data_IF_515084819971
#
_entry.id   IF_515084819971
#
_cell.length_a   1.000
_cell.length_b   1.000
_cell.length_c   1.000
_cell.angle_alpha   90.00
_cell.angle_beta   90.00
_cell.angle_gamma   90.00
#
_symmetry.space_group_name_H-M   'P 1'
#
loop_
_entity.id
_entity.type
_entity.pdbx_description
1 polymer ?
#
# COMPACT_ATOMS: atom_id res chain seq x y z
N UNK A 1 -5.40 28.95 -21.29
CA UNK A 1 -6.39 29.80 -19.94
C UNK A 1 -6.95 28.64 -19.55
N UNK A 2 -6.19 29.23 -18.18
CA UNK A 2 -6.81 29.09 -16.73
C UNK A 2 -8.21 28.83 -16.18
N UNK A 3 -9.12 27.23 -15.98
CA UNK A 3 -10.40 27.68 -16.29
C UNK A 3 -10.70 26.89 -14.99
N UNK A 4 -12.02 26.92 -14.30
CA UNK A 4 -12.48 26.04 -13.39
C UNK A 4 -13.62 25.13 -14.31
N UNK A 5 -13.03 24.10 -14.30
CA UNK A 5 -14.05 22.75 -14.43
C UNK A 5 -15.26 22.36 -13.28
N UNK A 6 -14.78 22.18 -12.30
CA UNK A 6 -15.91 21.90 -11.44
C UNK A 6 -15.76 22.21 -10.07
N UNK A 7 -16.21 21.94 -9.36
CA UNK A 7 -17.32 22.36 -7.78
C UNK A 7 -17.39 20.69 -7.03
N UNK A 8 -16.28 20.40 -6.10
CA UNK A 8 -16.90 19.24 -5.53
C UNK A 8 -16.55 19.80 -3.88
N UNK A 9 -17.20 18.48 -2.91
CA UNK A 9 -17.30 18.86 -1.85
C UNK A 9 -15.69 18.34 -1.43
N UNK A 10 -15.31 16.72 -1.93
CA UNK A 10 -14.50 16.12 -1.22
C UNK A 10 -13.31 15.79 -2.53
N UNK A 11 -12.47 16.29 -2.51
CA UNK A 11 -11.07 15.73 -3.79
C UNK A 11 -10.52 14.75 -3.29
N UNK A 12 -10.41 14.10 -3.92
CA UNK A 12 -8.89 13.17 -3.50
C UNK A 12 -7.80 13.04 -4.43
N UNK A 13 -6.32 13.05 -4.23
CA UNK A 13 -5.43 13.51 -4.88
C UNK A 13 -4.22 11.89 -4.47
N UNK A 14 -4.49 10.87 -5.35
CA UNK A 14 -3.93 9.70 -5.60
C UNK A 14 -5.12 8.38 -5.95
N UNK A 15 -4.92 7.50 -6.76
CA UNK A 15 -5.91 6.38 -6.65
C UNK A 15 -5.15 4.86 -6.34
N UNK A 16 -4.04 5.33 -5.03
CA UNK A 16 -4.23 3.98 -4.55
C UNK A 16 -4.74 3.43 -3.22
N UNK A 17 -5.06 2.56 -2.90
CA UNK A 17 -5.39 2.07 -1.76
C UNK A 17 -5.78 2.48 -0.58
N UNK A 18 -5.44 4.08 -0.38
CA UNK A 18 -5.85 4.85 0.62
C UNK A 18 -6.90 5.71 0.01
N UNK A 19 -6.97 6.22 -1.42
CA UNK A 19 -7.58 7.51 -1.88
C UNK A 19 -8.65 6.42 -2.59
N UNK A 20 -8.36 5.33 -2.82
CA UNK A 20 -10.04 4.60 -3.36
C UNK A 20 -10.94 4.49 -2.14
N UNK A 21 -10.30 4.05 -0.90
CA UNK A 21 -11.33 4.04 0.14
C UNK A 21 -11.44 5.57 0.61
N UNK A 22 -10.84 6.16 0.57
CA UNK A 22 -11.29 7.60 0.90
C UNK A 22 -12.46 7.79 0.00
N UNK A 23 -11.94 8.04 -1.43
CA UNK A 23 -13.38 8.78 -2.28
C UNK A 23 -14.93 7.97 -1.94
N UNK A 24 -14.43 6.22 -2.10
CA UNK A 24 -15.78 5.30 -1.85
C UNK A 24 -16.36 6.07 -0.30
N UNK A 25 -15.76 6.01 0.27
CA UNK A 25 -16.28 6.36 1.96
C UNK A 25 -17.10 7.81 1.51
N UNK A 26 -15.96 8.78 1.47
CA UNK A 26 -17.09 10.33 0.92
C UNK A 26 -17.99 10.50 0.20
N UNK A 27 -17.97 9.68 -0.81
CA UNK A 27 -19.58 9.49 -2.08
C UNK A 27 -20.41 8.91 -1.35
N UNK A 28 -20.21 7.91 -0.66
CA UNK A 28 -21.53 6.81 -0.20
C UNK A 28 -21.89 7.90 0.51
N UNK A 29 -21.49 8.39 1.81
CA UNK A 29 -21.97 9.77 2.41
C UNK A 29 -22.64 10.58 2.27
N UNK A 30 -23.11 10.90 0.55
CA UNK A 30 -23.40 11.90 -0.21
C UNK A 30 -22.70 12.79 -0.60
N UNK A 31 -21.31 12.70 -0.25
CA UNK A 31 -20.56 14.31 -0.95
C UNK A 31 -20.17 13.78 -2.21
N UNK A 32 -20.67 15.00 -2.99
CA UNK A 32 -19.83 15.05 -4.52
C UNK A 32 -18.69 14.90 -4.25
N UNK A 33 -17.79 13.63 -4.93
CA UNK A 33 -16.25 13.66 -4.57
C UNK A 33 -15.61 13.54 -5.94
N UNK A 34 -14.51 13.66 -5.89
CA UNK A 34 -13.53 13.73 -7.24
C UNK A 34 -12.26 13.00 -7.24
N UNK A 35 -11.64 12.03 -7.57
CA UNK A 35 -10.08 11.31 -7.17
C UNK A 35 -9.60 11.54 -8.58
N UNK A 36 -8.29 11.94 -8.34
CA UNK A 36 -7.52 12.20 -9.23
C UNK A 36 -6.30 11.39 -9.47
N UNK A 37 -6.22 10.73 -10.33
CA UNK A 37 -4.78 9.98 -10.55
C UNK A 37 -3.91 10.27 -12.09
N UNK A 38 -2.79 9.69 -11.79
CA UNK A 38 -2.06 10.07 -12.31
C UNK A 38 -2.29 9.15 -14.24
N UNK A 39 -2.91 8.24 -13.97
CA UNK A 39 -3.05 7.08 -14.97
C UNK A 39 -4.05 6.20 -14.54
N UNK A 40 -5.54 5.88 -15.43
CA UNK A 40 -6.41 5.39 -14.75
C UNK A 40 -6.53 3.81 -15.40
N UNK A 41 -5.26 3.76 -15.76
CA UNK A 41 -5.26 2.48 -15.99
C UNK A 41 -4.47 1.50 -14.79
N UNK A 42 -3.84 2.16 -13.57
CA UNK A 42 -3.04 1.81 -12.37
C UNK A 42 -3.80 1.81 -11.38
N UNK A 43 -4.74 2.11 -11.28
CA UNK A 43 -6.02 2.03 -9.75
C UNK A 43 -5.98 1.40 -9.03
N UNK A 44 -5.49 1.36 -7.95
CA UNK A 44 -5.38 0.19 -7.02
C UNK A 44 -4.17 -0.99 -7.50
N UNK A 45 -2.82 0.32 -8.06
CA UNK A 45 -2.22 -0.48 -8.08
C UNK A 45 -1.08 -1.54 -6.90
N UNK A 46 -0.78 -2.74 -7.34
CA UNK A 46 -0.36 -3.39 -6.22
C UNK A 46 1.72 -3.67 -6.87
N UNK A 47 2.50 -2.50 -6.82
CA UNK A 47 3.90 -2.71 -7.43
C UNK A 47 4.44 -3.58 -6.52
N UNK A 48 4.42 -3.75 -4.90
CA UNK A 48 5.05 -4.71 -4.37
C UNK A 48 4.43 -6.25 -4.51
N UNK A 49 4.37 -6.82 -3.06
CA UNK A 49 3.38 -7.87 -3.18
C UNK A 49 1.95 -8.06 -3.86
N UNK A 50 1.86 -9.08 -4.94
CA UNK A 50 0.29 -9.63 -5.16
C UNK A 50 -0.71 -10.19 -4.11
N UNK A 51 -0.64 -9.56 -2.93
CA UNK A 51 -0.91 -10.37 -1.72
C UNK A 51 -2.15 -9.29 -0.85
N UNK A 52 -2.77 -9.54 -0.24
CA UNK A 52 -3.48 -8.68 0.77
C UNK A 52 -3.52 -9.92 2.01
N UNK A 53 -3.45 -8.78 3.12
CA UNK A 53 -3.42 -9.54 4.36
C UNK A 53 -1.92 -9.79 5.45
N UNK A 54 -1.96 -10.28 6.11
CA UNK A 54 -0.76 -11.15 6.80
C UNK A 54 -0.65 -10.64 8.05
N UNK A 55 -0.11 -10.76 9.05
CA UNK A 55 0.35 -10.46 10.37
C UNK A 55 0.05 -9.05 10.77
N UNK A 56 -1.30 -9.29 11.56
CA UNK A 56 -2.04 -7.79 11.63
C UNK A 56 -2.77 -7.28 10.36
N UNK A 57 -2.44 -7.33 9.46
CA UNK A 57 -3.11 -6.98 8.61
C UNK A 57 -4.35 -7.42 7.96
N UNK A 58 -4.61 -8.60 7.87
CA UNK A 58 -6.07 -9.15 7.47
C UNK A 58 -6.91 -8.95 8.99
N UNK A 59 -6.00 -8.63 10.08
CA UNK A 59 -7.22 -7.61 10.93
C UNK A 59 -8.06 -6.28 10.17
N UNK A 60 -7.03 -5.37 9.90
CA UNK A 60 -7.23 -4.01 9.09
C UNK A 60 -8.03 -4.54 8.47
N UNK A 61 -7.75 -5.21 7.31
CA UNK A 61 -8.54 -5.57 5.92
C UNK A 61 -10.45 -6.16 6.52
N UNK A 62 -10.63 -7.08 7.71
CA UNK A 62 -11.44 -7.11 8.26
C UNK A 62 -11.80 -6.12 8.86
N UNK A 63 -11.78 -5.44 9.56
CA UNK A 63 -12.15 -3.85 10.38
C UNK A 63 -12.86 -3.07 9.46
N UNK A 64 -11.81 -2.88 8.38
CA UNK A 64 -12.17 -2.10 6.96
C UNK A 64 -13.44 -2.31 6.23
N UNK A 65 -13.54 -3.77 6.01
CA UNK A 65 -14.77 -4.27 5.70
C UNK A 65 -15.88 -4.16 6.17
N UNK A 66 -15.90 -4.90 7.56
CA UNK A 66 -17.08 -4.14 8.54
C UNK A 66 -17.72 -2.38 8.52
N UNK A 67 -16.50 -1.57 8.27
CA UNK A 67 -16.89 -0.33 8.33
C UNK A 67 -17.76 0.39 6.93
N UNK A 68 -17.45 -0.84 6.21
CA UNK A 68 -18.04 -0.46 4.65
C UNK A 68 -16.90 -0.41 3.51
N UNK A 69 -15.75 -0.39 3.87
CA UNK A 69 -14.17 -0.74 2.66
C UNK A 69 -14.67 -1.75 1.56
N UNK A 70 -13.51 -1.54 0.40
CA UNK A 70 -13.45 -2.06 -0.57
C UNK A 70 -12.76 -3.39 -0.60
N UNK A 71 -11.81 -3.03 -0.22
CA UNK A 71 -10.39 -4.19 0.03
C UNK A 71 -10.98 -5.11 0.22
N UNK A 72 -11.49 -5.59 1.23
CA UNK A 72 -12.23 -7.17 1.19
C UNK A 72 -12.92 -7.85 0.16
N UNK A 73 -13.73 -7.35 -0.01
CA UNK A 73 -14.73 -7.55 -1.21
C UNK A 73 -14.25 -7.81 -2.62
N UNK A 74 -12.35 -7.05 -2.84
CA UNK A 74 -11.87 -6.24 -4.11
C UNK A 74 -10.96 -7.98 -3.75
N UNK A 75 -10.73 -8.44 -3.12
CA UNK A 75 -9.48 -9.26 -2.14
C UNK A 75 -10.18 -10.59 -2.94
N UNK A 76 -11.38 -11.03 -2.26
CA UNK A 76 -12.23 -11.83 -2.57
C UNK A 76 -12.91 -11.94 -4.09
N UNK A 77 -13.07 -11.52 -4.67
CA UNK A 77 -13.43 -11.19 -5.78
C UNK A 77 -11.93 -11.69 -6.79
N UNK A 78 -11.12 -11.88 -6.62
CA UNK A 78 -10.01 -11.73 -7.43
C UNK A 78 -8.71 -12.77 -6.69
N UNK A 79 -9.44 -13.48 -5.86
CA UNK A 79 -8.47 -14.53 -5.12
C UNK A 79 -7.66 -15.84 -6.04
N UNK A 80 -6.60 -15.50 -5.60
CA UNK A 80 -6.01 -16.76 -6.39
C UNK A 80 -5.49 -17.81 -5.44
N UNK A 81 -5.08 -17.36 -4.20
CA UNK A 81 -4.98 -18.53 -3.26
C UNK A 81 -5.55 -17.48 -1.83
N UNK A 82 -5.67 -17.85 -0.44
CA UNK A 82 -5.76 -18.03 0.64
C UNK A 82 -5.10 -18.72 1.81
N UNK A 83 -4.80 -18.09 2.77
CA UNK A 83 -4.05 -19.11 3.97
C UNK A 83 -4.30 -18.43 5.55
N UNK A 84 -4.57 -19.33 6.35
CA UNK A 84 -4.68 -18.78 7.53
C UNK A 84 -3.29 -18.56 8.03
N UNK A 85 -2.58 -17.71 8.50
CA UNK A 85 -0.95 -17.71 8.69
C UNK A 85 -1.22 -17.72 10.81
N UNK A 86 0.17 -17.95 11.22
CA UNK A 86 0.00 -18.28 12.97
C UNK A 86 -0.78 -18.94 13.44
N UNK A 87 -1.67 -20.25 12.51
CA UNK A 87 -2.11 -21.49 13.13
C UNK A 87 -1.56 -21.71 14.93
N UNK A 88 -0.17 -21.92 14.20
CA UNK A 88 0.68 -22.34 15.78
C UNK A 88 1.10 -21.66 16.46
N UNK A 89 0.34 -20.21 16.72
CA UNK A 89 1.31 -19.24 17.27
C UNK A 89 0.00 -19.16 18.62
N UNK A 90 -1.48 -19.26 18.07
CA UNK A 90 -2.72 -19.13 19.30
C UNK A 90 -3.35 -18.27 17.93
N UNK A 91 -4.70 -17.89 18.75
CA UNK A 91 -5.92 -17.06 17.49
C UNK A 91 -5.04 -15.55 17.81
N UNK A 92 -4.82 -15.23 19.01
CA UNK A 92 -4.08 -13.24 18.81
C UNK A 92 -3.65 -13.00 17.99
N UNK A 93 -3.20 -14.20 16.99
CA UNK A 93 -2.15 -13.54 16.04
C UNK A 93 -2.29 -14.42 14.93
N UNK A 94 -3.35 -15.55 15.00
CA UNK A 94 -4.01 -15.97 13.22
C UNK A 94 -4.22 -14.59 12.77
N UNK A 95 -3.52 -15.01 11.47
CA UNK A 95 -4.46 -13.34 9.84
C UNK A 95 -4.18 -14.33 8.99
N UNK A 96 -5.63 -13.75 8.15
CA UNK A 96 -5.92 -14.01 7.11
C UNK A 96 -4.92 -13.46 5.57
N UNK A 97 -4.92 -14.34 4.88
CA UNK A 97 -3.48 -13.62 3.90
C UNK A 97 -4.21 -14.33 2.21
N UNK A 98 -4.75 -13.54 1.60
CA UNK A 98 -5.08 -14.05 -0.08
C UNK A 98 -3.66 -12.96 -0.87
N UNK A 99 -3.92 -14.07 -2.15
CA UNK A 99 -2.81 -13.98 -2.80
C UNK A 99 -4.25 -13.49 -4.07
N UNK A 100 -3.51 -12.51 -4.70
CA UNK A 100 -4.04 -11.97 -5.52
C UNK A 100 -3.76 -11.76 -6.96
N UNK A 101 -5.03 -11.88 -7.86
CA UNK A 101 -4.48 -11.50 -9.45
C UNK A 101 -4.46 -10.01 -9.32
N UNK A 102 -3.34 -9.10 -9.39
CA UNK A 102 -3.03 -7.69 -9.51
C UNK A 102 -3.98 -7.13 -10.37
N UNK A 103 -4.02 -7.81 -11.74
CA UNK A 103 -5.02 -7.06 -12.74
C UNK A 103 -6.46 -7.06 -12.90
N UNK A 104 -7.01 -8.11 -12.37
CA UNK A 104 -8.15 -7.96 -12.01
C UNK A 104 -8.55 -7.30 -10.91
N UNK A 105 -7.87 -6.93 -9.80
CA UNK A 105 -7.38 -6.62 -8.51
C UNK A 105 -7.92 -4.28 -9.04
N UNK A 106 -7.00 -4.02 -9.94
CA UNK A 106 -7.15 -3.12 -9.97
C UNK A 106 -8.15 -2.62 -11.05
N UNK A 107 -8.30 -3.85 -12.20
CA UNK A 107 -10.07 -3.42 -13.05
C UNK A 107 -10.84 -3.83 -12.40
N UNK A 108 -11.22 -4.28 -10.77
CA UNK A 108 -12.46 -4.57 -9.86
C UNK A 108 -12.55 -2.94 -9.31
N UNK A 109 -11.20 -2.29 -8.83
CA UNK A 109 -11.47 -1.05 -8.16
C UNK A 109 -11.89 0.27 -8.78
N UNK A 110 -11.15 0.16 -10.06
CA UNK A 110 -11.40 1.35 -11.05
C UNK A 110 -13.14 1.13 -11.50
N UNK A 111 -13.31 -0.27 -11.70
CA UNK A 111 -15.22 -0.14 -11.85
C UNK A 111 -15.92 -0.10 -10.60
N UNK A 112 -15.38 -0.29 -9.71
CA UNK A 112 -15.76 0.29 -8.32
C UNK A 112 -15.97 1.87 -8.21
N UNK A 113 -14.85 2.40 -8.75
CA UNK A 113 -15.10 4.32 -8.47
C UNK A 113 -16.08 4.73 -9.50
N UNK A 114 -16.29 3.71 -10.98
CA UNK A 114 -16.59 4.76 -12.01
C UNK A 114 -18.39 4.44 -11.96
N UNK A 115 -18.24 3.48 -11.12
CA UNK A 115 -20.00 2.83 -10.36
C UNK A 115 -20.58 3.92 -9.41
N UNK A 116 -19.70 4.07 -8.74
CA UNK A 116 -20.17 4.58 -7.62
C UNK A 116 -21.19 6.00 -7.47
N UNK A 117 -22.05 6.65 -7.05
CA UNK A 117 -22.84 7.16 -7.24
C UNK A 117 -22.29 8.66 -7.05
N UNK A 118 -22.07 9.78 -7.72
CA UNK A 118 -21.32 11.16 -6.64
C UNK A 118 -20.04 11.54 -6.67
N UNK A 119 -19.06 10.18 -7.43
CA UNK A 119 -18.07 9.96 -7.61
C UNK A 119 -17.64 9.85 -8.98
N UNK A 120 -16.75 10.89 -9.10
CA UNK A 120 -15.52 10.98 -10.06
C UNK A 120 -14.51 10.72 -10.73
N UNK A 121 -13.69 9.74 -11.05
CA UNK A 121 -12.59 9.73 -11.36
C UNK A 121 -12.05 10.59 -12.82
N UNK A 122 -10.96 11.41 -12.47
CA UNK A 122 -10.29 11.77 -13.40
C UNK A 122 -8.48 11.47 -13.71
N UNK A 123 -8.27 11.18 -14.42
CA UNK A 123 -7.05 11.35 -15.11
C UNK A 123 -6.11 13.09 -15.21
N UNK A 124 -5.52 13.44 -14.19
CA UNK A 124 -4.54 14.02 -14.11
C UNK A 124 -4.08 14.38 -12.83
N UNK A 125 -2.91 14.92 -13.29
CA UNK A 125 -1.81 15.16 -11.98
C UNK A 125 -1.72 16.69 -11.16
N UNK A 126 -2.05 16.55 -9.63
CA UNK A 126 -2.39 18.07 -9.47
C UNK A 126 -1.06 18.02 -9.13
N UNK A 127 -0.61 19.39 -9.51
CA UNK A 127 0.64 20.07 -9.17
C UNK A 127 0.56 21.15 -7.84
N UNK A 128 -0.49 21.75 -7.77
CA UNK A 128 -0.81 22.77 -6.93
C UNK A 128 -1.87 22.70 -6.61
N UNK A 129 -1.86 23.25 -4.88
CA UNK A 129 -2.95 23.12 -4.08
C UNK A 129 -3.22 24.87 -3.44
N UNK A 130 -4.23 25.65 -3.25
CA UNK A 130 -3.91 27.13 -2.93
C UNK A 130 -5.39 27.24 -2.56
N UNK A 131 -4.80 27.73 -0.81
CA UNK A 131 -6.24 28.33 -0.17
C UNK A 131 -6.92 29.41 -0.56
N UNK A 132 -8.35 29.23 -1.02
CA UNK A 132 -8.62 30.50 -1.24
C UNK A 132 -9.30 31.28 -0.11
N UNK A 133 -10.04 32.70 -0.32
CA UNK A 133 -10.61 33.29 0.53
C UNK A 133 -12.00 33.11 0.84
N UNK A 134 -12.10 31.86 0.12
CA UNK A 134 -13.75 31.42 0.55
C UNK A 134 -13.49 30.49 1.75
N UNK A 135 -12.43 30.04 1.83
CA UNK A 135 -11.98 29.02 2.54
C UNK A 135 -11.84 27.48 1.97
N UNK A 136 -12.32 27.34 0.63
CA UNK A 136 -12.40 26.02 0.15
C UNK A 136 -10.74 26.28 -0.52
N UNK A 137 -10.61 24.88 -1.23
CA UNK A 137 -9.31 24.56 -1.82
C UNK A 137 -8.83 24.79 -3.62
N UNK A 138 -8.07 25.28 -3.88
CA UNK A 138 -8.23 25.49 -5.15
C UNK A 138 -7.09 24.36 -5.51
N UNK A 139 -7.12 23.86 -6.41
CA UNK A 139 -6.70 22.28 -6.97
C UNK A 139 -6.48 22.67 -8.60
N UNK A 140 -5.06 22.80 -9.04
CA UNK A 140 -4.31 23.10 -10.20
C UNK A 140 -3.82 21.66 -11.31
N UNK A 141 -4.08 21.26 -11.86
CA UNK A 141 -3.57 20.15 -12.77
C UNK A 141 -2.17 20.57 -13.24
N UNK A 142 -1.35 19.83 -14.13
CA UNK A 142 -0.13 19.74 -15.31
C UNK A 142 -0.77 20.54 -16.10
N UNK A 143 -1.96 20.63 -16.34
CA UNK A 143 -2.93 21.18 -17.89
C UNK A 143 -3.54 22.54 -17.66
N UNK A 144 -2.92 22.80 -16.57
CA UNK A 144 -3.80 24.18 -16.39
C UNK A 144 -5.42 23.89 -16.03
N UNK A 145 -5.78 23.03 -15.88
CA UNK A 145 -7.72 22.73 -15.17
C UNK A 145 -7.52 22.88 -13.81
N UNK A 146 -8.03 23.62 -13.44
CA UNK A 146 -8.37 23.94 -12.15
C UNK A 146 -9.79 23.31 -11.37
N UNK A 147 -9.64 22.91 -10.16
CA UNK A 147 -10.97 22.11 -9.32
C UNK A 147 -10.95 23.46 -8.37
N UNK A 148 -12.34 23.29 -7.68
CA UNK A 148 -12.58 23.48 -6.42
C UNK A 148 -13.02 22.66 -5.59
N UNK A 149 -12.78 22.65 -4.35
CA UNK A 149 -13.18 21.52 -2.88
C UNK A 149 -12.85 22.40 -1.54
N UNK A 150 -14.44 21.46 -0.78
CA UNK A 150 -14.41 21.95 0.69
C UNK A 150 -13.43 21.31 1.51
N UNK A 151 -13.03 20.03 1.30
CA UNK A 151 -11.44 19.15 1.64
C UNK A 151 -11.01 18.78 0.92
N UNK A 152 -9.52 18.38 0.42
CA UNK A 152 -8.95 17.52 -0.17
C UNK A 152 -8.04 16.87 0.95
N UNK A 153 -7.25 15.14 0.16
CA UNK A 153 -7.02 14.54 0.58
C UNK A 153 -5.86 13.90 0.08
N UNK A 154 -4.81 14.19 0.90
CA UNK A 154 -3.89 13.42 0.05
C UNK A 154 -3.10 12.67 0.33
N UNK A 155 -3.48 11.31 -0.91
CA UNK A 155 -3.02 9.80 -1.01
C UNK A 155 -2.35 9.53 -2.01
N UNK A 156 -0.91 10.45 -2.06
CA UNK A 156 0.14 10.31 -2.75
C UNK A 156 0.97 9.17 -3.15
N UNK A 157 0.86 8.21 -1.80
CA UNK A 157 1.59 6.85 -2.22
C UNK A 157 2.66 7.18 -2.34
N UNK A 158 4.13 6.40 -3.11
CA UNK A 158 4.98 6.18 -3.22
C UNK A 158 5.31 7.34 -4.88
N UNK A 159 4.61 8.20 -5.50
CA UNK A 159 4.37 9.01 -6.21
C UNK A 159 5.24 10.30 -5.68
N UNK A 160 5.12 11.18 -5.04
CA UNK A 160 5.49 12.19 -4.72
C UNK A 160 7.05 12.15 -4.68
N UNK A 161 7.22 13.20 -5.47
CA UNK A 161 9.31 13.09 -5.87
C UNK A 161 9.53 12.12 -5.55
N UNK A 162 9.43 11.10 -6.76
CA UNK A 162 9.39 9.12 -6.03
C UNK A 162 10.68 9.54 -7.21
N UNK A 163 11.71 8.86 -7.02
CA UNK A 163 13.02 8.57 -7.35
C UNK A 163 13.47 7.17 -7.06
N UNK A 164 13.43 6.54 -8.35
CA UNK A 164 13.72 5.19 -8.52
C UNK A 164 15.73 5.17 -8.79
N UNK A 165 16.10 3.50 -8.37
CA UNK A 165 17.22 3.24 -7.64
C UNK A 165 17.75 1.89 -8.21
N UNK A 166 18.37 1.86 -9.04
CA UNK A 166 18.84 0.73 -9.50
C UNK A 166 20.63 0.11 -9.58
N UNK A 167 21.19 -0.12 -8.75
CA UNK A 167 23.04 0.02 -8.75
C UNK A 167 23.29 1.41 -9.29
N UNK A 168 24.34 1.93 -9.76
CA UNK A 168 24.82 3.38 -9.75
C UNK A 168 23.47 3.98 -10.71
N UNK A 169 22.25 3.61 -11.43
CA UNK A 169 21.36 4.24 -12.21
C UNK A 169 20.24 4.50 -11.30
N UNK A 170 20.03 6.27 -11.26
CA UNK A 170 18.84 6.36 -10.79
C UNK A 170 18.64 7.80 -11.51
N UNK A 171 16.94 7.41 -11.45
CA UNK A 171 16.06 8.15 -12.47
C UNK A 171 14.54 8.92 -11.22
N UNK A 172 13.88 10.38 -12.00
CA UNK A 172 12.80 10.22 -11.44
C UNK A 172 11.43 9.57 -11.92
N UNK A 173 10.90 8.72 -10.96
CA UNK A 173 9.91 7.82 -11.58
C UNK A 173 8.78 7.19 -10.71
N UNK A 174 7.78 6.86 -11.26
CA UNK A 174 6.77 5.94 -10.09
C UNK A 174 7.44 4.48 -10.35
N UNK A 175 6.43 3.74 -9.46
CA UNK A 175 6.52 2.04 -9.37
C UNK A 175 5.76 1.55 -10.91
N UNK A 176 6.15 0.56 -11.46
CA UNK A 176 5.74 -0.08 -12.56
C UNK A 176 6.23 0.90 -13.83
N UNK A 177 6.80 1.57 -13.84
CA UNK A 177 7.53 2.59 -15.42
C UNK A 177 6.42 3.72 -15.22
N UNK A 178 5.69 4.30 -14.31
CA UNK A 178 4.63 5.56 -13.97
C UNK A 178 5.81 6.68 -13.89
N UNK A 179 5.84 7.75 -14.36
CA UNK A 179 6.17 8.67 -14.04
C UNK A 179 5.68 9.01 -12.66
N UNK A 180 6.87 9.98 -11.86
CA UNK A 180 6.69 10.78 -10.52
C UNK A 180 6.08 12.06 -10.69
N UNK A 181 5.21 12.32 -9.42
CA UNK A 181 4.73 13.36 -9.05
C UNK A 181 5.65 14.44 -8.69
N UNK A 182 6.44 15.75 -9.29
CA UNK A 182 7.39 16.54 -9.00
C UNK A 182 7.14 17.66 -8.22
N UNK A 183 6.15 18.36 -8.43
CA UNK A 183 5.94 19.55 -8.32
C UNK A 183 4.97 19.90 -7.40
N UNK A 184 4.14 18.80 -7.07
CA UNK A 184 2.65 18.97 -6.02
C UNK A 184 3.78 19.37 -4.33
N UNK A 185 5.02 18.68 -4.57
CA UNK A 185 6.02 18.92 -3.36
C UNK A 185 6.28 20.07 -2.66
N UNK A 186 6.40 21.52 -3.75
CA UNK A 186 6.97 22.77 -3.64
C UNK A 186 5.85 23.44 -2.63
N UNK A 187 4.16 23.27 -3.37
CA UNK A 187 3.16 23.58 -3.05
C UNK A 187 2.93 22.89 -1.72
N UNK A 188 2.82 21.93 -1.03
CA UNK A 188 2.91 21.93 0.11
C UNK A 188 3.72 22.12 1.15
N UNK A 189 4.70 22.54 1.08
CA UNK A 189 6.00 23.34 1.62
C UNK A 189 5.39 24.78 1.87
N UNK A 190 4.65 24.90 0.61
CA UNK A 190 4.49 26.84 0.60
C UNK A 190 3.18 26.98 1.37
N UNK A 191 2.63 25.56 2.03
CA UNK A 191 1.50 25.41 2.94
C UNK A 191 2.11 25.58 4.40
N UNK A 192 3.04 25.08 5.33
CA UNK A 192 3.94 25.05 6.33
C UNK A 192 4.23 23.52 6.19
N UNK A 193 3.95 22.57 5.19
CA UNK A 193 3.91 21.10 5.92
C UNK A 193 5.33 20.53 5.74
N UNK A 194 5.46 20.14 6.70
CA UNK A 194 7.11 19.11 7.44
C UNK A 194 6.74 17.98 6.64
N UNK A 195 7.54 18.19 5.32
CA UNK A 195 8.06 16.63 4.39
C UNK A 195 9.21 16.02 5.11
N UNK A 196 9.47 14.47 5.04
CA UNK A 196 10.42 13.78 5.45
C UNK A 196 10.24 12.65 4.10
N UNK A 197 11.77 11.88 3.87
CA UNK A 197 11.69 11.52 3.09
C UNK A 197 11.69 9.59 3.32
N UNK A 198 11.13 8.72 2.68
CA UNK A 198 11.24 7.21 3.11
C UNK A 198 11.87 6.71 1.88
N UNK A 199 11.85 5.54 1.74
CA UNK A 199 12.10 4.33 0.97
C UNK A 199 11.66 2.95 1.01
N UNK A 200 11.15 2.76 0.11
CA UNK A 200 10.66 1.44 -0.32
C UNK A 200 11.19 0.64 -1.44
N UNK A 201 11.39 -0.61 -1.41
CA UNK A 201 11.70 -1.17 -2.77
C UNK A 201 10.97 -2.92 -3.21
N UNK A 202 11.41 -3.34 -4.28
CA UNK A 202 10.94 -4.01 -4.76
C UNK A 202 11.35 -5.53 -5.38
N UNK A 203 11.38 -6.38 -5.65
CA UNK A 203 11.80 -7.91 -5.84
C UNK A 203 11.45 -7.79 -7.67
N UNK A 204 12.97 -8.48 -7.88
CA UNK A 204 12.38 -8.58 -9.39
C UNK A 204 11.03 -9.52 -9.89
N UNK A 205 10.60 -9.73 -10.72
CA UNK A 205 9.47 -10.26 -11.41
C UNK A 205 10.17 -11.17 -13.14
N UNK A 206 9.96 -12.01 -12.52
CA UNK A 206 10.48 -13.35 -13.70
C UNK A 206 9.75 -13.99 -14.42
N UNK A 207 9.76 -14.63 -15.39
CA UNK A 207 8.90 -15.40 -16.32
C UNK A 207 9.01 -16.79 -15.82
N UNK A 208 7.53 -17.39 -15.51
CA UNK A 208 7.07 -18.71 -15.12
C UNK A 208 7.84 -19.62 -15.69
N UNK A 209 8.13 -19.92 -17.18
CA UNK A 209 8.48 -20.90 -17.96
C UNK A 209 10.17 -21.00 -17.91
N UNK A 210 10.65 -20.21 -17.01
CA UNK A 210 12.23 -19.80 -16.64
C UNK A 210 12.29 -20.35 -15.31
N UNK A 211 11.88 -20.99 -14.45
CA UNK A 211 11.69 -21.68 -13.34
C UNK A 211 11.64 -22.75 -13.75
N UNK A 212 12.35 -23.61 -13.01
CA UNK A 212 12.60 -25.21 -12.56
C UNK A 212 11.32 -25.42 -11.08
N UNK A 213 10.85 -25.94 -11.27
CA UNK A 213 9.55 -25.96 -10.21
C UNK A 213 9.61 -27.40 -9.43
N UNK A 214 10.09 -28.24 -10.00
CA UNK A 214 10.40 -29.53 -9.79
C UNK A 214 11.29 -29.79 -8.61
N UNK A 215 11.97 -29.63 -8.29
CA UNK A 215 12.45 -29.81 -6.74
C UNK A 215 12.24 -28.69 -5.15
N UNK A 216 11.37 -27.82 -5.91
CA UNK A 216 10.28 -26.45 -4.98
C UNK A 216 9.50 -27.09 -4.33
N UNK A 217 9.26 -26.62 -2.69
CA UNK A 217 8.07 -27.01 -2.25
C UNK A 217 6.69 -26.32 -2.74
N UNK A 218 5.79 -26.69 -3.04
CA UNK A 218 4.84 -26.28 -2.91
C UNK A 218 3.63 -25.93 -2.11
N UNK A 219 3.47 -24.71 -2.65
CA UNK A 219 2.37 -23.97 -0.99
C UNK A 219 0.83 -23.68 -1.57
N UNK A 220 -0.22 -24.53 -0.78
CA UNK A 220 -1.18 -24.81 -1.51
C UNK A 220 -2.22 -23.68 -0.53
N UNK A 221 -3.21 -23.20 -0.70
CA UNK A 221 -3.62 -22.23 -0.04
C UNK A 221 -4.89 -23.38 0.93
N UNK A 222 -5.56 -22.86 1.73
CA UNK A 222 -6.48 -23.92 2.86
C UNK A 222 -7.56 -24.16 2.04
N UNK A 223 -8.01 -24.86 2.44
CA UNK A 223 -9.73 -25.34 2.39
C UNK A 223 -10.60 -25.66 3.36
N UNK A 224 -11.91 -24.79 3.69
CA UNK A 224 -12.25 -24.14 3.22
C UNK A 224 -11.81 -22.74 3.11
N UNK A 225 -11.83 -22.16 2.17
CA UNK A 225 -11.35 -20.81 2.02
C UNK A 225 -12.32 -19.90 2.42
N UNK A 226 -11.54 -19.03 3.63
CA UNK A 226 -12.16 -18.20 4.46
C UNK A 226 -11.93 -16.89 3.43
N UNK A 227 -13.64 -16.27 3.14
CA UNK A 227 -13.60 -15.12 2.54
C UNK A 227 -12.64 -13.54 3.67
N UNK A 228 -12.31 -12.96 3.07
CA UNK A 228 -12.33 -11.48 4.07
C UNK A 228 -13.41 -10.84 3.96
N UNK A 229 -14.40 -10.65 2.90
CA UNK A 229 -15.61 -9.64 3.33
C UNK A 229 -16.36 -9.93 4.36
N UNK A 230 -17.50 -9.90 4.64
CA UNK A 230 -18.70 -10.46 5.17
C UNK A 230 -19.50 -10.43 4.51
N UNK A 231 -19.58 -9.96 3.22
CA UNK A 231 -20.63 -9.87 2.33
C UNK A 231 -20.30 -10.62 1.27
N UNK A 232 -19.18 -11.66 1.47
CA UNK A 232 -18.69 -12.45 0.55
C UNK A 232 -19.28 -14.34 0.59
N UNK A 233 -20.71 -14.76 0.71
CA UNK A 233 -21.37 -15.90 0.66
C UNK A 233 -21.14 -16.81 -0.40
N UNK A 234 -20.59 -16.55 -1.41
CA UNK A 234 -20.17 -17.85 -2.24
C UNK A 234 -19.04 -18.21 -1.95
N UNK A 235 -19.13 -19.67 -1.94
CA UNK A 235 -17.86 -20.31 -1.73
C UNK A 235 -16.66 -19.98 -2.80
N UNK A 236 -15.32 -19.69 -2.04
CA UNK A 236 -14.09 -19.27 -2.92
C UNK A 236 -13.29 -20.32 -3.12
N UNK A 237 -12.88 -20.27 -4.08
CA UNK A 237 -11.49 -21.69 -4.84
C UNK A 237 -10.08 -21.10 -4.80
N UNK A 238 -9.45 -22.10 -4.22
CA UNK A 238 -7.83 -21.40 -4.61
C UNK A 238 -7.46 -22.52 -5.80
N UNK A 239 -7.32 -20.86 -7.12
CA UNK A 239 -6.43 -21.31 -8.28
C UNK A 239 -5.01 -21.44 -8.76
N UNK A 240 -4.47 -20.94 -8.23
CA UNK A 240 -2.70 -21.21 -8.38
C UNK A 240 -1.78 -21.60 -6.56
N UNK A 241 -1.13 -22.48 -6.57
CA UNK A 241 0.08 -22.37 -5.78
C UNK A 241 0.90 -21.42 -5.84
N UNK A 242 1.59 -21.25 -4.48
CA UNK A 242 2.76 -20.49 -4.43
C UNK A 242 3.88 -21.67 -4.01
N UNK A 243 5.36 -21.10 -4.60
CA UNK A 243 6.43 -22.10 -4.02
C UNK A 243 7.42 -21.38 -3.41
N UNK A 244 7.93 -22.31 -2.76
CA UNK A 244 9.17 -21.99 -1.63
C UNK A 244 10.51 -22.41 -1.89
N UNK A 245 11.54 -21.51 -1.53
CA UNK A 245 12.69 -22.17 -2.07
C UNK A 245 13.48 -21.10 -1.17
N UNK A 246 15.21 -21.07 -1.32
CA UNK A 246 15.74 -20.81 -0.43
C UNK A 246 16.95 -20.52 -0.93
N UNK A 247 17.79 -18.68 -0.36
CA UNK A 247 18.90 -18.30 -1.40
C UNK A 247 20.11 -19.47 -0.43
N UNK A 248 20.72 -19.31 -1.12
CA UNK A 248 22.33 -20.45 -1.19
C UNK A 248 23.61 -19.42 -0.70
N UNK A 249 24.25 -20.09 0.33
CA UNK A 249 25.99 -20.02 0.44
C UNK A 249 26.13 -18.49 -0.72
N UNK A 250 26.25 -19.13 -1.76
CA UNK A 250 26.85 -18.86 -3.18
C UNK A 250 25.92 -17.51 -3.19
N UNK A 251 24.69 -17.25 -2.96
CA UNK A 251 23.87 -15.88 -3.30
C UNK A 251 24.05 -14.85 -1.80
N UNK A 252 24.74 -15.36 -1.11
CA UNK A 252 25.32 -14.57 -0.11
C UNK A 252 26.30 -13.78 -0.48
N UNK A 253 27.63 -14.74 -0.78
CA UNK A 253 28.71 -14.57 -1.76
C UNK A 253 28.62 -13.36 -2.79
N UNK A 254 27.41 -13.53 -3.53
CA UNK A 254 27.69 -12.87 -4.94
C UNK A 254 27.08 -11.19 -4.38
N UNK A 255 26.46 -11.12 -3.16
CA UNK A 255 25.56 -10.12 -2.48
C UNK A 255 26.84 -9.07 -1.85
N UNK A 256 27.75 -10.41 -0.99
CA UNK A 256 28.57 -9.18 0.03
C UNK A 256 29.74 -8.47 -1.11
N UNK A 257 30.53 -9.28 -2.21
CA UNK A 257 30.83 -9.21 -3.29
C UNK A 257 30.79 -7.66 -4.02
N UNK A 258 29.28 -7.33 -4.01
CA UNK A 258 29.00 -6.03 -4.90
C UNK A 258 28.07 -5.24 -4.01
N UNK A 259 28.33 -5.45 -2.21
CA UNK A 259 27.02 -4.69 -1.41
C UNK A 259 28.03 -3.44 -1.75
N UNK A 260 29.24 -2.85 -2.16
CA UNK A 260 29.63 -1.71 -2.77
C UNK A 260 28.84 -0.80 -3.72
N UNK A 261 28.39 -1.58 -4.38
CA UNK A 261 27.14 -1.24 -5.76
C UNK A 261 25.79 -0.52 -5.25
N UNK A 262 25.76 -1.35 -4.37
CA UNK A 262 24.20 -1.31 -4.05
C UNK A 262 23.97 0.53 -3.63
N UNK A 263 23.23 0.92 -3.72
CA UNK A 263 22.59 2.84 -3.55
C UNK A 263 22.60 2.70 -2.46
N UNK A 264 22.32 1.57 -1.60
CA UNK A 264 21.86 2.14 0.22
C UNK A 264 23.03 1.82 0.98
N UNK A 265 24.03 0.93 0.19
CA UNK A 265 25.09 0.88 1.18
C UNK A 265 26.23 2.32 0.34
N UNK A 266 25.97 2.78 -0.76
CA UNK A 266 26.79 3.47 -1.26
C UNK A 266 26.59 5.04 -0.70
N UNK A 267 25.58 5.34 -0.13
CA UNK A 267 25.42 6.70 0.38
C UNK A 267 24.44 7.60 -0.86
N UNK A 268 24.05 6.58 -1.78
CA UNK A 268 22.73 7.19 -2.79
C UNK A 268 21.82 7.43 -2.01
N UNK A 269 21.03 6.97 -1.30
CA UNK A 269 20.07 7.15 -0.87
C UNK A 269 19.91 7.45 0.39
N UNK A 270 18.90 9.01 0.75
CA UNK A 270 19.11 9.86 2.33
C UNK A 270 17.66 8.34 2.12
N UNK A 271 16.66 8.63 2.00
CA UNK A 271 15.13 7.87 2.67
C UNK A 271 15.56 6.74 3.64
N UNK A 272 14.86 6.17 4.87
CA UNK A 272 14.55 6.12 5.35
C UNK A 272 13.91 4.44 4.98
N UNK A 273 14.45 3.25 5.29
CA UNK A 273 13.72 2.00 4.76
C UNK A 273 12.88 1.67 5.51
N UNK A 274 12.12 0.46 4.82
CA UNK A 274 10.86 -0.05 6.26
C UNK A 274 11.47 -1.19 6.87
N UNK A 275 11.74 -1.33 8.33
CA UNK A 275 12.17 -2.09 9.20
C UNK A 275 11.70 -3.65 9.25
N UNK A 276 10.39 -3.66 8.38
CA UNK A 276 10.35 -5.09 8.24
C UNK A 276 9.61 -5.91 7.25
N UNK A 277 10.38 -5.12 6.39
CA UNK A 277 10.71 -5.23 4.66
C UNK A 277 12.04 -5.20 4.73
N UNK A 278 12.88 -5.51 4.70
CA UNK A 278 14.20 -5.11 4.48
C UNK A 278 14.99 -5.64 3.02
N UNK A 279 15.92 -5.13 2.27
CA UNK A 279 16.12 -5.49 0.85
C UNK A 279 16.72 -6.99 1.61
N UNK A 280 17.11 -7.56 0.33
CA UNK A 280 18.01 -9.07 0.72
C UNK A 280 19.57 -8.78 1.09
N UNK A 281 19.97 -7.29 0.75
CA UNK A 281 21.24 -7.08 1.09
C UNK A 281 21.28 -6.33 2.72
N UNK A 282 20.38 -6.06 3.13
CA UNK A 282 20.26 -5.80 4.26
C UNK A 282 19.94 -7.45 5.24
N UNK A 283 19.65 -8.20 4.87
CA UNK A 283 19.10 -9.30 5.66
C UNK A 283 20.17 -9.98 5.55
N UNK A 284 21.30 -10.50 4.63
CA UNK A 284 22.60 -10.97 4.85
C UNK A 284 23.33 -10.43 5.63
N UNK A 285 23.45 -8.68 5.83
CA UNK A 285 24.30 -8.01 6.42
C UNK A 285 23.55 -8.04 8.12
N UNK A 286 22.88 -7.75 8.15
CA UNK A 286 21.79 -7.72 9.39
C UNK A 286 22.16 -9.01 10.12
N UNK A 287 21.56 -10.18 9.51
CA UNK A 287 21.11 -11.67 10.04
C UNK A 287 22.64 -12.56 9.67
N UNK A 288 23.82 -12.31 9.80
CA UNK A 288 25.51 -12.64 9.13
C UNK A 288 24.76 -14.23 9.61
N UNK A 289 24.86 -14.69 10.48
CA UNK A 289 24.77 -15.80 11.27
C UNK A 289 23.58 -16.68 10.83
N UNK A 290 22.65 -16.33 9.54
CA UNK A 290 21.65 -16.60 8.99
C UNK A 290 22.69 -17.71 7.61
N UNK A 291 22.12 -18.81 7.21
CA UNK A 291 22.26 -19.73 6.70
C UNK A 291 21.90 -19.45 5.49
N UNK A 292 21.01 -19.23 5.35
CA UNK A 292 19.53 -19.06 4.23
C UNK A 292 18.88 -18.13 4.66
N UNK A 293 18.25 -17.64 3.60
CA UNK A 293 16.92 -16.69 3.71
C UNK A 293 15.63 -17.49 3.04
N UNK A 294 14.47 -17.64 3.33
CA UNK A 294 13.49 -18.10 2.91
C UNK A 294 12.84 -17.15 1.62
N UNK A 295 12.15 -17.37 0.25
CA UNK A 295 11.72 -17.05 -0.86
C UNK A 295 10.63 -17.25 -1.16
N UNK A 296 9.75 -17.02 -1.35
CA UNK A 296 8.67 -16.98 -2.25
C UNK A 296 8.34 -16.94 -3.43
N UNK A 297 7.42 -17.69 -4.26
CA UNK A 297 7.69 -17.89 -5.61
C UNK A 297 6.21 -17.54 -5.58
N UNK A 298 5.46 -16.22 -6.43
CA UNK A 298 4.12 -15.83 -5.93
C UNK A 298 3.62 -15.87 -7.47
N UNK A 299 2.65 -16.62 -7.90
CA UNK A 299 1.58 -15.88 -8.95
C UNK A 299 0.83 -14.18 -9.10
N UNK A 300 1.73 -13.35 -10.23
CA UNK A 300 1.06 -12.32 -10.13
C UNK A 300 -0.68 -11.96 -10.53
N UNK A 301 -1.05 -13.16 -11.51
CA UNK A 301 -2.66 -13.18 -11.78
C UNK A 301 -2.57 -14.48 -12.47
N UNK A 302 -3.71 -14.85 -13.29
CA UNK A 302 -3.96 -15.70 -13.90
C UNK A 302 -3.75 -15.99 -15.45
N UNK A 303 -3.76 -14.36 -15.92
CA UNK A 303 -3.43 -14.12 -17.54
C UNK A 303 -2.29 -13.61 -17.38
N UNK A 304 -1.05 -13.76 -16.80
CA UNK A 304 -0.10 -13.74 -16.95
C UNK A 304 1.25 -14.83 -16.67
N UNK A 305 2.54 -14.97 -17.21
CA UNK A 305 3.57 -15.60 -16.98
C UNK A 305 4.60 -14.85 -15.98
N UNK A 306 3.92 -13.62 -15.29
CA UNK A 306 5.02 -12.99 -14.29
C UNK A 306 4.55 -13.49 -12.97
N UNK A 307 5.98 -13.99 -12.54
CA UNK A 307 6.09 -14.17 -10.90
C UNK A 307 6.82 -13.73 -10.21
N UNK A 308 6.25 -13.52 -8.71
CA UNK A 308 6.76 -12.25 -8.20
C UNK A 308 7.43 -13.13 -7.06
N UNK A 309 9.25 -12.62 -6.66
CA UNK A 309 9.74 -13.10 -5.95
C UNK A 309 9.59 -12.43 -4.37
N UNK A 310 8.80 -12.88 -3.95
CA UNK A 310 9.12 -12.28 -2.45
C UNK A 310 10.13 -12.98 -1.79
N UNK A 311 11.02 -11.73 -0.70
CA UNK A 311 12.01 -11.76 0.42
C UNK A 311 13.23 -11.50 -0.25
N UNK A 312 13.44 -10.98 -1.86
CA UNK A 312 14.72 -10.57 -2.74
C UNK A 312 14.46 -9.43 -2.97
N UNK A 313 13.78 -8.09 -2.04
CA UNK A 313 13.98 -6.89 -2.75
C UNK A 313 15.15 -6.62 -2.37
N UNK A 314 15.54 -5.84 -3.71
CA UNK A 314 16.89 -5.27 -4.11
C UNK A 314 17.22 -4.32 -4.71
N UNK A 315 18.19 -3.36 -4.11
CA UNK A 315 18.75 -2.30 -5.44
C UNK A 315 20.18 -2.05 -6.23
N UNK A 316 20.17 -3.52 -6.18
CA UNK A 316 21.75 -3.81 -6.76
C UNK A 316 21.42 -3.79 -8.10
N UNK A 317 22.87 -3.53 -9.06
CA UNK A 317 22.63 -3.24 -10.02
C UNK A 317 22.18 -4.62 -10.84
N UNK A 318 21.20 -4.52 -12.28
CA UNK A 318 21.30 -5.63 -13.26
C UNK A 318 22.17 -7.09 -12.97
N UNK A 319 22.82 -7.00 -13.37
CA UNK A 319 24.10 -7.63 -13.66
C UNK A 319 23.98 -8.30 -12.28
N UNK A 320 24.22 -7.83 -11.36
CA UNK A 320 24.27 -8.56 -9.99
C UNK A 320 23.05 -9.32 -9.95
N UNK A 321 21.87 -8.49 -9.94
CA UNK A 321 20.51 -9.27 -9.52
C UNK A 321 20.35 -10.82 -10.49
N UNK A 322 20.15 -10.46 -11.28
CA UNK A 322 20.48 -12.26 -12.23
C UNK A 322 21.60 -13.10 -12.03
N UNK A 323 22.89 -12.27 -11.20
CA UNK A 323 23.88 -13.52 -10.84
C UNK A 323 23.15 -14.01 -9.58
N UNK A 324 22.83 -13.45 -8.40
CA UNK A 324 22.54 -13.56 -7.38
C UNK A 324 20.88 -14.50 -7.33
N UNK A 325 19.77 -14.27 -8.24
CA UNK A 325 19.09 -15.06 -8.52
C UNK A 325 19.54 -16.66 -9.19
N UNK A 326 20.01 -16.58 -10.29
CA UNK A 326 20.96 -17.80 -10.89
C UNK A 326 21.38 -18.81 -9.92
N UNK A 327 21.55 -18.53 -8.45
CA UNK A 327 22.50 -19.09 -7.29
C UNK A 327 21.48 -19.89 -6.18
N UNK A 328 19.59 -19.64 -6.74
CA UNK A 328 18.60 -19.91 -6.34
C UNK A 328 18.29 -21.20 -6.96
N UNK A 329 17.92 -22.55 -5.84
CA UNK A 329 17.39 -23.52 -6.27
C UNK A 329 16.15 -22.94 -7.28
N UNK A 330 15.83 -23.54 -8.44
CA UNK A 330 14.94 -23.89 -9.12
C UNK A 330 15.18 -22.31 -9.87
N UNK A 331 16.32 -21.48 -9.91
CA UNK A 331 15.99 -20.19 -10.65
C UNK A 331 17.41 -19.91 -10.97
N UNK A 332 17.81 -21.32 -11.92
CA UNK A 332 18.75 -21.13 -12.64
C UNK A 332 19.20 -20.77 -13.84
N UNK A 333 18.06 -20.98 -14.37
CA UNK A 333 17.79 -20.33 -15.62
C UNK A 333 16.62 -19.07 -15.97
N UNK A 334 16.60 -18.65 -14.72
CA UNK A 334 15.49 -17.74 -14.50
C UNK A 334 15.77 -16.49 -15.75
N UNK A 335 14.72 -16.10 -16.13
CA UNK A 335 14.57 -14.85 -17.22
C UNK A 335 13.87 -13.80 -16.03
N UNK A 336 14.29 -12.68 -16.23
CA UNK A 336 14.14 -11.21 -15.06
C UNK A 336 13.07 -10.85 -16.63
N UNK A 337 11.52 -10.15 -16.11
CA UNK A 337 11.28 -9.12 -16.99
C UNK A 337 11.03 -7.99 -16.69
N UNK A 338 11.07 -7.52 -14.87
CA UNK A 338 11.71 -6.64 -14.27
C UNK A 338 12.30 -6.53 -13.39
N UNK A 339 13.64 -5.71 -13.57
CA UNK A 339 14.18 -5.97 -12.39
C UNK A 339 13.70 -5.09 -11.03
N UNK A 340 14.53 -5.91 -10.08
CA UNK A 340 14.06 -5.23 -8.21
C UNK A 340 14.48 -3.51 -8.33
N UNK A 341 13.92 -2.87 -7.80
CA UNK A 341 14.90 -1.18 -6.99
C UNK A 341 14.22 -0.89 -6.06
N UNK A 342 14.77 -0.22 -5.81
CA UNK A 342 14.50 0.59 -4.36
C UNK A 342 13.61 2.21 -4.93
N UNK A 343 12.83 2.74 -4.33
CA UNK A 343 12.36 3.91 -4.65
C UNK A 343 12.54 4.91 -3.47
N UNK A 344 12.57 5.84 -3.63
CA UNK A 344 12.46 7.02 -2.63
C UNK A 344 10.93 8.05 -2.80
N UNK A 345 10.57 8.71 -1.65
CA UNK A 345 9.42 9.22 -2.13
C UNK A 345 9.18 9.92 -0.67
N UNK A 346 8.60 11.21 -0.82
CA UNK A 346 8.28 12.11 0.23
C UNK A 346 7.00 12.03 0.98
N UNK A 347 6.71 11.80 2.00
CA UNK A 347 5.71 12.15 3.01
C UNK A 347 5.83 12.78 4.13
N UNK A 348 4.90 13.04 4.32
CA UNK A 348 4.12 14.26 5.46
C UNK A 348 5.02 13.47 7.05
N UNK A 349 5.18 14.41 8.21
CA UNK A 349 5.46 13.94 9.33
C UNK A 349 4.22 13.97 9.92
N UNK A 350 3.25 12.50 10.17
CA UNK A 350 2.42 12.26 10.86
C UNK A 350 2.04 13.03 12.46
N UNK A 351 2.96 13.13 12.85
CA UNK A 351 2.45 14.48 14.14
C UNK A 351 1.68 15.77 13.76
N UNK A 352 1.73 15.85 12.37
CA UNK A 352 1.11 16.97 12.21
C UNK A 352 -0.76 17.22 11.76
N UNK A 353 -0.82 15.54 12.01
CA UNK A 353 -2.29 15.34 11.85
C UNK A 353 -2.78 15.00 13.32
N UNK A 354 -4.41 15.37 13.39
CA UNK A 354 -5.17 14.64 14.24
C UNK A 354 -5.90 13.40 14.32
N UNK A 355 -6.71 12.54 15.60
CA UNK A 355 -7.19 11.48 14.84
C UNK A 355 -8.26 11.69 14.04
N UNK A 356 -8.30 12.46 13.17
CA UNK A 356 -9.65 12.30 11.84
C UNK A 356 -8.51 12.07 10.67
N UNK A 357 -7.18 12.33 11.23
CA UNK A 357 -6.59 12.51 9.90
C UNK A 357 -6.25 14.12 9.20
N UNK A 358 -6.97 14.90 9.63
CA UNK A 358 -7.00 16.29 9.27
C UNK A 358 -5.57 16.49 9.97
N UNK A 359 -5.15 18.01 8.93
CA UNK A 359 -3.89 18.61 9.34
C UNK A 359 -4.15 19.41 10.45
N UNK A 360 -3.48 19.85 11.87
CA UNK A 360 -3.62 20.57 12.66
C UNK A 360 -3.55 22.07 12.31
N UNK A 361 -2.81 22.45 11.53
CA UNK A 361 -2.31 23.49 10.95
C UNK A 361 -2.81 23.74 9.54
N UNK A 362 -3.68 23.18 8.83
CA UNK A 362 -4.44 23.43 7.57
C UNK A 362 -5.08 22.84 7.74
N UNK A 363 -6.50 23.33 8.02
CA UNK A 363 -7.99 22.81 8.38
C UNK A 363 -8.38 22.12 6.70
N UNK A 364 -9.09 21.57 6.26
CA UNK A 364 -10.04 20.65 5.02
C UNK A 364 -8.77 20.10 4.65
N UNK A 365 -7.62 19.52 5.09
CA UNK A 365 -6.31 18.83 4.48
C UNK A 365 -6.28 17.69 5.11
N UNK A 366 -6.18 16.89 4.58
CA UNK A 366 -6.23 15.30 5.45
C UNK A 366 -5.42 14.82 4.48
N UNK A 367 -4.59 13.80 5.24
CA UNK A 367 -3.72 12.53 5.04
C UNK A 367 -3.35 11.24 5.20
N UNK A 368 -3.45 10.56 4.10
CA UNK A 368 -4.14 9.30 4.13
C UNK A 368 -2.58 8.11 3.28
N UNK A 369 -2.49 6.73 3.83
CA UNK A 369 -1.87 5.81 3.77
C UNK A 369 -0.21 6.10 3.59
N UNK A 370 0.23 5.92 2.44
CA UNK A 370 2.33 6.00 3.02
C UNK A 370 2.35 7.24 2.45
N UNK A 371 1.57 8.34 1.88
CA UNK A 371 2.12 9.47 2.16
C UNK A 371 1.85 10.19 4.46
N UNK A 372 1.16 9.73 5.01
CA UNK A 372 1.33 9.68 6.64
C UNK A 372 3.09 8.69 7.33
N UNK A 373 3.29 8.35 6.29
CA UNK A 373 4.45 7.30 6.60
C UNK A 373 4.41 6.29 6.97
N UNK A 374 3.41 5.53 6.77
CA UNK A 374 2.88 4.01 6.88
C UNK A 374 3.42 3.46 5.44
N UNK A 375 3.39 2.16 5.94
CA UNK A 375 3.76 1.06 4.98
C UNK A 375 2.98 -0.42 4.85
N UNK A 376 2.34 -0.22 3.40
CA UNK A 376 1.45 -1.40 3.36
C UNK A 376 0.03 -1.16 2.47
N UNK A 377 -0.49 -1.85 1.99
CA UNK A 377 -1.89 -1.71 1.40
C UNK A 377 -2.52 -1.40 2.40
N UNK A 378 -3.05 -2.09 3.36
CA UNK A 378 -4.17 -2.15 4.40
C UNK A 378 -3.58 -0.84 5.45
N UNK A 379 -2.66 -0.67 5.71
CA UNK A 379 -2.41 0.56 6.69
C UNK A 379 -3.10 1.73 5.63
N UNK A 380 -2.70 1.38 4.14
CA UNK A 380 -3.02 2.69 3.44
C UNK A 380 -4.62 2.66 3.52
N UNK A 381 -5.37 1.49 2.80
CA UNK A 381 -6.77 1.87 2.96
C UNK A 381 -7.20 1.76 3.79
N UNK A 382 -7.45 1.72 5.74
CA UNK A 382 -7.88 1.78 6.63
C UNK A 382 -7.53 3.38 7.15
N UNK A 383 -6.65 3.95 6.77
CA UNK A 383 -6.47 5.53 6.63
C UNK A 383 -7.08 6.22 5.68
N UNK A 384 -7.29 5.65 4.15
CA UNK A 384 -8.18 6.35 3.44
C UNK A 384 -9.23 6.49 3.89
N UNK A 385 -10.64 5.29 4.25
CA UNK A 385 -11.50 4.94 5.04
C UNK A 385 -11.63 6.40 5.80
N UNK A 386 -10.85 6.24 7.09
CA UNK A 386 -11.02 7.08 7.93
C UNK A 386 -11.15 8.90 7.46
N UNK A 387 -9.99 9.07 6.51
CA UNK A 387 -10.07 10.42 5.87
C UNK A 387 -11.14 10.48 5.16
N UNK A 388 -11.89 9.92 4.32
CA UNK A 388 -12.53 10.17 3.51
C UNK A 388 -14.38 10.17 3.90
N UNK A 389 -14.11 9.50 5.62
CA UNK A 389 -15.47 9.34 6.48
C UNK A 389 -15.43 10.93 7.17
N UNK A 390 -14.47 11.38 7.72
CA UNK A 390 -13.91 12.36 8.51
C UNK A 390 -13.85 13.85 7.64
N UNK A 391 -13.66 13.74 6.38
CA UNK A 391 -14.00 14.78 5.17
C UNK A 391 -15.03 15.29 5.21
N UNK A 392 -16.02 14.12 4.82
CA UNK A 392 -17.62 14.03 4.74
C UNK A 392 -18.17 14.29 6.17
N UNK A 393 -17.79 13.94 7.09
CA UNK A 393 -18.79 14.19 8.46
C UNK A 393 -18.20 16.20 8.74
N UNK A 394 -17.40 16.34 8.48
CA UNK A 394 -17.31 17.76 8.62
C UNK A 394 -17.99 18.41 7.75
N UNK A 395 -17.89 18.53 6.78
CA UNK A 395 -19.15 19.12 5.35
C UNK A 395 -20.21 18.61 5.89
N UNK A 396 -21.00 17.92 6.18
CA UNK A 396 -22.23 17.39 6.34
C UNK A 396 -22.87 18.02 7.72
N UNK A 397 -21.71 18.29 8.78
CA UNK A 397 -22.22 18.79 10.02
C UNK A 397 -22.12 17.99 11.23
N UNK A 398 -21.59 16.66 10.92
CA UNK A 398 -21.86 15.05 11.67
C UNK A 398 -20.70 15.06 12.26
N UNK A 399 -20.96 14.34 13.87
CA UNK A 399 -19.57 14.00 14.63
C UNK A 399 -18.59 13.00 13.67
N UNK A 400 -16.85 13.59 14.14
CA UNK A 400 -16.05 12.91 13.70
C UNK A 400 -16.04 11.39 14.00
N UNK A 401 -15.75 10.79 12.63
CA UNK A 401 -15.11 8.93 13.65
C UNK A 401 -14.25 8.58 14.27
N UNK A 402 -13.78 8.63 15.17
CA UNK A 402 -12.76 8.42 16.01
C UNK A 402 -12.90 7.08 16.70
N UNK A 403 -11.71 6.66 16.09
CA UNK A 403 -11.66 5.07 16.60
C UNK A 403 -10.20 4.52 17.62
N UNK A 404 -10.67 4.04 18.74
CA UNK A 404 -9.52 3.87 19.55
C UNK A 404 -9.05 3.06 19.66
N UNK A 405 -7.88 2.41 20.11
CA UNK A 405 -7.04 1.42 20.55
C UNK A 405 -7.62 0.28 21.09
N UNK A 406 -8.34 0.63 22.40
CA UNK A 406 -9.18 -0.62 22.60
C UNK A 406 -9.83 -1.74 21.80
N UNK A 407 -10.86 -0.71 21.15
CA UNK A 407 -11.55 -1.08 20.02
C UNK A 407 -11.48 -1.41 18.31
N UNK A 408 -10.26 -0.84 17.97
CA UNK A 408 -9.49 -1.25 16.94
C UNK A 408 -8.24 -1.39 16.48
N UNK A 409 -7.79 -1.87 15.55
CA UNK A 409 -6.28 -2.35 14.77
C UNK A 409 -5.96 -1.04 14.22
N UNK A 410 -7.37 -0.45 13.67
CA UNK A 410 -7.69 1.06 12.78
C UNK A 410 -7.28 1.84 13.80
N UNK A 411 -7.78 1.81 15.03
CA UNK A 411 -7.51 3.10 15.70
C UNK A 411 -6.07 2.96 16.86
N UNK A 412 -5.44 1.71 16.69
CA UNK A 412 -4.23 1.47 17.25
C UNK A 412 -3.40 2.42 16.11
N UNK A 413 -3.77 1.86 14.91
CA UNK A 413 -2.90 1.89 13.96
C UNK A 413 -2.93 4.02 13.87
N UNK A 414 -3.64 4.31 13.91
CA UNK A 414 -4.05 6.25 13.62
C UNK A 414 -3.85 6.84 15.21
N UNK A 415 -3.69 6.14 16.27
CA UNK A 415 -2.99 6.42 17.81
C UNK A 415 -1.59 6.69 17.46
N UNK A 416 -1.29 5.45 16.83
CA UNK A 416 0.26 5.23 16.82
C UNK A 416 1.38 6.48 15.79
N UNK A 417 0.50 6.76 14.78
CA UNK A 417 0.87 7.82 14.15
C UNK A 417 1.00 8.96 14.66
N UNK A 418 -0.40 9.62 14.85
CA UNK A 418 -0.59 11.15 15.35
C UNK A 418 0.17 11.61 16.32
N UNK A 419 0.26 9.96 17.66
CA UNK A 419 1.10 10.71 18.92
C UNK A 419 1.99 10.45 19.38
N UNK A 420 2.77 9.41 18.28
CA UNK A 420 4.22 8.81 18.51
C UNK A 420 5.30 9.24 17.12
N UNK A 421 3.89 9.03 16.24
CA UNK A 421 5.06 9.56 14.96
C UNK A 421 5.95 8.69 14.25
N UNK A 422 6.41 8.43 13.42
CA UNK A 422 7.12 7.62 12.87
C UNK A 422 8.46 7.89 12.46
N UNK A 423 10.19 7.14 12.74
CA UNK A 423 11.44 7.73 12.35
C UNK A 423 11.41 6.58 10.94
N UNK A 424 11.10 5.38 10.93
CA UNK A 424 10.88 4.57 9.68
C UNK A 424 9.41 4.11 9.55
N UNK A 425 9.28 3.73 7.96
CA UNK A 425 7.86 3.84 7.52
C UNK A 425 7.20 2.73 8.12
N UNK A 426 6.29 3.07 8.98
CA UNK A 426 5.07 2.57 10.08
C UNK A 426 4.75 1.10 9.33
N UNK A 427 4.54 -0.18 10.32
CA UNK A 427 3.38 -1.36 9.74
C UNK A 427 2.91 -1.75 10.69
N UNK A 428 2.32 -1.85 10.78
CA UNK A 428 0.68 -2.65 11.97
C UNK A 428 1.38 -4.09 12.40
N UNK A 429 1.54 -4.26 13.75
CA UNK A 429 2.22 -5.62 13.78
C UNK A 429 1.09 -6.12 15.17
N UNK A 430 0.57 -7.13 15.51
CA UNK A 430 -0.25 -8.01 16.74
C UNK A 430 0.47 -7.10 18.19
N UNK A 431 1.62 -6.89 17.82
CA UNK A 431 2.35 -6.43 19.42
C UNK A 431 2.37 -5.21 19.70
N UNK A 432 1.86 -4.27 18.92
CA UNK A 432 1.10 -2.69 19.02
C UNK A 432 0.08 -2.71 19.62
N UNK A 433 -1.27 -3.64 19.69
CA UNK A 433 -2.11 -3.62 20.04
C UNK A 433 -1.87 -4.44 21.58
N UNK A 434 -2.35 -3.50 22.47
CA UNK A 434 -2.55 -3.96 23.88
C UNK A 434 -3.43 -5.15 23.94
N UNK A 435 -4.74 -4.75 23.14
CA UNK A 435 -5.83 -5.36 23.31
C UNK A 435 -6.42 -6.76 22.10
N UNK A 436 -4.91 -7.25 21.77
CA UNK A 436 -4.93 -8.28 20.53
C UNK A 436 -5.69 -9.41 20.63
N UNK A 437 -5.91 -10.03 22.22
CA UNK A 437 -6.96 -10.93 22.45
C UNK A 437 -8.61 -10.57 22.08
N UNK A 438 -8.88 -9.56 22.44
CA UNK A 438 -10.19 -8.94 22.35
C UNK A 438 -10.29 -8.88 20.84
N UNK A 439 -9.51 -7.81 20.15
CA UNK A 439 -9.33 -7.83 18.90
C UNK A 439 -8.99 -8.34 17.71
N UNK A 440 -8.91 -10.36 18.31
CA UNK A 440 -8.70 -11.45 17.59
C UNK A 440 -9.33 -11.25 16.23
N UNK A 441 -8.66 -11.70 15.08
CA UNK A 441 -9.71 -11.71 13.94
C UNK A 441 -10.89 -12.69 13.84
N UNK A 442 -11.33 -13.87 14.85
CA UNK A 442 -12.25 -14.32 14.89
C UNK A 442 -13.53 -13.70 15.77
N UNK A 443 -13.29 -12.35 16.38
CA UNK A 443 -13.86 -11.69 16.93
C UNK A 443 -14.55 -10.62 16.15
N UNK A 444 -13.99 -9.54 14.96
CA UNK A 444 -14.29 -8.64 14.69
C UNK A 444 -15.43 -8.42 13.98
N UNK A 445 -16.14 -9.57 13.72
CA UNK A 445 -17.68 -9.89 13.31
C UNK A 445 -18.44 -9.85 14.51
N UNK A 446 -17.99 -10.01 15.80
CA UNK A 446 -18.83 -9.74 17.11
C UNK A 446 -18.82 -8.22 17.30
N UNK A 447 -17.72 -7.66 17.29
CA UNK A 447 -17.48 -6.37 17.79
C UNK A 447 -17.91 -5.28 17.04
N UNK A 448 -18.18 -5.37 15.73
CA UNK A 448 -18.30 -4.19 14.65
C UNK A 448 -19.67 -4.33 13.89
N UNK A 449 -20.69 -5.35 14.52
CA UNK A 449 -21.96 -5.34 13.58
C UNK A 449 -22.94 -4.02 14.18
N UNK A 450 -22.88 -3.25 14.76
CA UNK A 450 -23.28 -1.81 15.40
C UNK A 450 -22.46 -0.92 14.61
N UNK A 451 -21.34 -1.42 13.71
CA UNK A 451 -20.81 0.17 13.38
C UNK A 451 -21.07 0.65 11.95
N UNK A 452 -21.68 -0.55 10.95
CA UNK A 452 -22.10 -0.90 10.02
C UNK A 452 -23.68 0.18 9.85
N UNK A 453 -24.23 0.77 11.01
CA UNK A 453 -25.34 1.20 11.41
C UNK A 453 -25.19 2.68 11.56
N UNK A 454 -23.88 3.18 11.52
CA UNK A 454 -23.59 4.36 11.57
C UNK A 454 -22.71 5.08 10.26
N UNK A 455 -22.45 4.04 9.01
CA UNK A 455 -22.09 4.78 8.31
C UNK A 455 -23.22 4.81 7.09
#
# INVERSE_FOLDING_TARGET
MKFIDEHVDVAVIGAGHAGIEAALAAARLGCRTAIFTINLDWVGNMPCNPSIGGTAKGHLVRELDALGGEMGKAADATLLQSRMLNRGKGPAVHSLRAQIDRRNYSAYMKHRLETTPGLDIRQGEIVRLERLASGEWLLTTRLEVQYTAKAVILATGTFLKGKIFVGDVSYEGGPDGMFAATELTASLLELGMRLRRFKTGTPARVLRSSIDFSGLEQQDGEDPVVPFSFETFEPLENRLPCHITWTSPETKRVILENLHRSPLYGGKIEGVGPRYCPSIEDKIVRFADKERHQVFIEPCGLQTEEMYLQGLSSSLPVDVQLRLLRTIPGLEHVQVMRPAYAIEYDCCDPLQLDATLEFLDIPGLYGAGQFNGSSGYEEAAAQGLVAGVNAANKILGKEPLLLDRASSYIGTLIDDLVTKGCTDPYRMMTSRSEYRLVLRLSLIHISEPTRLALI
#
